data_IF_531866255216
#
_entry.id   IF_531866255216
#
_cell.length_a   1.000
_cell.length_b   1.000
_cell.length_c   1.000
_cell.angle_alpha   90.00
_cell.angle_beta   90.00
_cell.angle_gamma   90.00
#
_symmetry.space_group_name_H-M   'P 1'
#
loop_
_entity.id
_entity.type
_entity.pdbx_description
1 polymer ?
#
# COMPACT_ATOMS: atom_id res chain seq x y z
N UNK A 1 13.36 27.78 0.68
CA UNK A 1 11.90 28.22 1.77
C UNK A 1 11.86 26.92 1.88
N UNK A 2 11.36 26.82 3.21
CA UNK A 2 10.98 25.48 4.04
C UNK A 2 9.53 25.01 3.27
N UNK A 3 9.51 23.45 3.11
CA UNK A 3 8.78 22.93 1.65
C UNK A 3 7.39 22.95 2.86
N UNK A 4 7.61 22.33 4.48
CA UNK A 4 6.22 22.41 5.08
C UNK A 4 5.69 23.59 5.31
N UNK A 5 6.46 24.38 5.56
CA UNK A 5 5.43 26.40 5.78
C UNK A 5 4.96 26.26 4.78
N UNK A 6 5.76 26.02 3.22
CA UNK A 6 4.72 26.56 1.88
C UNK A 6 3.68 25.63 1.83
N UNK A 7 3.82 24.39 2.28
CA UNK A 7 2.26 23.11 1.78
C UNK A 7 1.75 22.91 2.91
N UNK A 8 2.08 23.92 4.14
CA UNK A 8 1.38 23.37 5.27
C UNK A 8 1.31 22.02 5.60
N UNK A 9 2.07 21.45 5.40
CA UNK A 9 1.99 20.03 6.36
C UNK A 9 2.74 19.56 7.13
N UNK A 10 2.72 18.53 7.68
CA UNK A 10 3.62 18.22 8.73
C UNK A 10 4.90 18.03 8.24
N UNK A 11 5.84 18.84 9.11
CA UNK A 11 7.50 18.31 8.96
C UNK A 11 7.78 16.34 8.97
N UNK A 12 6.74 15.96 9.76
CA UNK A 12 7.17 14.31 10.39
C UNK A 12 6.59 13.67 9.21
N UNK A 13 5.74 14.51 8.73
CA UNK A 13 5.23 13.06 7.46
C UNK A 13 6.13 13.41 5.81
N UNK A 14 6.48 14.78 5.75
CA UNK A 14 7.72 15.14 4.42
C UNK A 14 8.95 14.22 5.17
N UNK A 15 9.54 14.04 6.37
CA UNK A 15 10.96 13.40 6.57
C UNK A 15 10.30 11.75 6.30
N UNK A 16 9.32 11.38 6.39
CA UNK A 16 8.87 9.78 6.40
C UNK A 16 8.76 9.90 4.66
N UNK A 17 8.52 10.49 4.40
CA UNK A 17 8.08 10.46 3.12
C UNK A 17 9.57 10.36 1.71
N UNK A 18 10.59 11.55 2.17
CA UNK A 18 11.46 11.64 2.14
C UNK A 18 12.41 10.19 1.99
N UNK A 19 12.54 9.38 3.39
CA UNK A 19 13.15 8.41 3.86
C UNK A 19 12.42 7.22 3.77
N UNK A 20 11.23 7.14 2.96
CA UNK A 20 10.38 6.29 1.83
C UNK A 20 10.97 6.03 0.54
N UNK A 21 10.77 7.19 -0.26
CA UNK A 21 11.57 7.86 -1.05
C UNK A 21 13.09 7.41 -1.51
N UNK A 22 13.82 7.37 -0.62
CA UNK A 22 15.56 6.77 -0.33
C UNK A 22 15.60 5.56 -0.26
N UNK A 23 14.70 4.69 0.68
CA UNK A 23 14.87 3.13 0.60
C UNK A 23 14.01 2.38 -0.35
N UNK A 24 13.16 3.52 -1.07
CA UNK A 24 12.66 2.75 -2.51
C UNK A 24 13.88 2.56 -3.30
N UNK A 25 14.30 3.84 -3.56
CA UNK A 25 16.04 3.90 -4.71
C UNK A 25 16.68 2.89 -4.29
N UNK A 26 16.83 1.98 -3.17
CA UNK A 26 17.96 1.32 -3.18
C UNK A 26 17.29 0.03 -2.90
N UNK A 27 15.83 -0.60 -2.58
CA UNK A 27 15.44 -1.46 -2.90
C UNK A 27 15.13 -1.85 -4.44
N UNK A 28 14.86 -0.97 -5.16
CA UNK A 28 14.89 -1.27 -6.82
C UNK A 28 16.03 -0.57 -7.65
N UNK A 29 17.31 -0.81 -7.41
CA UNK A 29 18.46 -0.21 -7.53
C UNK A 29 18.88 -1.34 -8.46
N UNK A 30 18.27 -2.32 -8.42
CA UNK A 30 18.49 -4.01 -9.18
C UNK A 30 17.93 -4.23 -10.16
N UNK A 31 18.67 -4.31 -11.59
CA UNK A 31 17.75 -4.47 -12.63
C UNK A 31 16.00 -5.81 -12.60
N UNK A 32 16.48 -6.70 -11.67
CA UNK A 32 15.13 -7.48 -11.37
C UNK A 32 14.51 -7.56 -9.46
N UNK A 33 14.15 -6.33 -9.66
CA UNK A 33 13.48 -5.95 -8.08
C UNK A 33 12.86 -7.15 -7.11
N UNK A 34 13.24 -7.75 -6.28
CA UNK A 34 12.47 -9.10 -6.15
C UNK A 34 10.93 -8.43 -5.16
N UNK A 35 10.70 -7.33 -5.35
CA UNK A 35 9.42 -7.10 -4.53
C UNK A 35 8.60 -6.14 -5.63
N UNK A 36 7.23 -5.58 -5.24
CA UNK A 36 6.77 -4.57 -5.59
C UNK A 36 5.54 -3.96 -4.95
N UNK A 37 5.80 -2.30 -4.93
CA UNK A 37 4.78 -1.70 -4.34
C UNK A 37 4.07 -1.58 -3.92
N UNK A 38 3.14 -1.81 -2.94
CA UNK A 38 2.30 -1.66 -2.71
C UNK A 38 1.41 -0.93 -1.38
N UNK A 39 0.34 -0.62 -1.18
CA UNK A 39 -0.32 -0.61 0.25
C UNK A 39 -0.55 1.19 0.31
N UNK A 40 -0.07 1.83 1.44
CA UNK A 40 -0.65 2.80 1.70
C UNK A 40 0.57 3.96 0.87
N UNK A 41 1.78 4.10 1.00
CA UNK A 41 2.51 4.90 0.15
C UNK A 41 2.36 4.77 -1.25
N UNK A 42 1.90 3.30 -1.76
CA UNK A 42 1.43 3.41 -3.09
C UNK A 42 0.16 4.53 -3.56
N UNK A 43 -0.78 4.63 -2.12
CA UNK A 43 -1.49 5.76 -2.89
C UNK A 43 -0.64 6.65 -2.74
N UNK A 44 -0.29 7.42 -1.65
CA UNK A 44 0.41 8.56 -1.58
C UNK A 44 1.33 9.14 -2.24
N UNK A 45 1.56 8.21 -3.28
CA UNK A 45 2.24 8.77 -4.43
C UNK A 45 1.73 8.62 -5.73
N UNK A 46 0.35 8.28 -5.82
CA UNK A 46 -0.51 8.91 -7.02
C UNK A 46 -1.55 9.90 -6.60
N UNK A 47 -1.39 10.13 -5.16
CA UNK A 47 -2.74 11.13 -4.86
C UNK A 47 -2.08 12.25 -3.44
N UNK A 48 -1.57 13.36 -4.00
CA UNK A 48 -1.31 14.37 -3.32
C UNK A 48 -2.32 14.59 -2.41
N UNK A 49 -3.79 14.04 -1.96
CA UNK A 49 -4.62 14.47 -1.06
C UNK A 49 -4.95 13.08 -0.88
N UNK A 50 -3.97 12.17 0.07
CA UNK A 50 -3.98 11.15 0.64
C UNK A 50 -4.03 11.09 2.52
N UNK A 51 -4.52 10.09 3.47
CA UNK A 51 -4.30 9.82 4.17
C UNK A 51 -2.84 9.87 4.61
N UNK A 52 -2.02 10.09 5.84
CA UNK A 52 -0.68 9.89 6.28
C UNK A 52 -0.47 8.35 6.52
N UNK A 53 0.81 7.82 5.66
CA UNK A 53 0.97 6.13 6.24
C UNK A 53 1.97 6.44 7.07
N UNK A 54 2.40 5.72 7.85
CA UNK A 54 3.71 5.37 8.66
C UNK A 54 4.32 4.38 8.29
N UNK A 55 3.85 3.39 7.72
CA UNK A 55 4.92 1.84 7.04
C UNK A 55 4.54 2.30 5.63
N UNK A 56 5.88 1.27 4.81
CA UNK A 56 6.16 0.90 3.57
C UNK A 56 5.11 -0.13 3.45
N UNK A 57 4.74 -0.87 2.35
CA UNK A 57 3.90 -2.10 2.45
C UNK A 57 4.81 -2.70 0.68
N UNK A 58 5.53 -3.89 0.46
CA UNK A 58 5.93 -4.64 -0.20
C UNK A 58 5.49 -5.71 -0.34
N UNK A 59 5.33 -6.62 -1.65
CA UNK A 59 4.48 -7.84 -1.69
C UNK A 59 5.95 -8.29 -2.27
N UNK A 60 6.58 -9.35 -1.81
CA UNK A 60 7.49 -10.11 -2.54
C UNK A 60 6.86 -11.06 -4.41
N UNK A 61 8.04 -10.81 -5.18
CA UNK A 61 7.73 -11.48 -6.72
C UNK A 61 8.29 -12.76 -6.69
N UNK A 62 9.52 -13.05 -5.89
CA UNK A 62 10.68 -14.02 -6.09
C UNK A 62 9.53 -15.27 -5.48
N UNK A 63 10.35 -16.71 -5.83
CA UNK A 63 9.83 -17.42 -5.53
C UNK A 63 10.35 -17.98 -3.99
N UNK A 64 9.73 -18.37 -2.94
CA UNK A 64 10.26 -18.57 -1.80
C UNK A 64 10.19 -20.23 -1.59
N UNK A 65 10.88 -20.78 -1.18
CA UNK A 65 10.73 -22.02 -0.76
C UNK A 65 10.66 -22.61 0.52
N UNK A 66 10.75 -21.41 1.36
CA UNK A 66 10.64 -21.30 2.85
C UNK A 66 10.33 -20.06 2.95
N UNK A 67 9.63 -19.95 3.95
CA UNK A 67 9.31 -18.92 4.59
C UNK A 67 10.03 -18.34 6.04
N UNK A 68 11.24 -17.81 5.77
CA UNK A 68 12.06 -17.33 6.71
C UNK A 68 11.95 -15.72 6.81
N UNK A 69 12.15 -15.33 7.80
CA UNK A 69 11.50 -13.89 8.10
C UNK A 69 13.02 -13.23 8.11
N UNK A 70 13.99 -14.01 8.22
CA UNK A 70 15.30 -13.90 8.59
C UNK A 70 16.25 -13.79 7.36
N UNK A 71 15.98 -15.01 6.19
CA UNK A 71 16.52 -14.52 5.22
C UNK A 71 15.95 -13.17 4.30
N UNK A 72 14.27 -13.28 4.39
CA UNK A 72 13.67 -11.45 4.04
C UNK A 72 14.27 -10.66 4.55
N UNK A 73 14.97 -10.41 5.72
CA UNK A 73 15.39 -9.40 6.41
C UNK A 73 16.67 -9.18 5.87
N UNK A 74 17.37 -10.42 5.68
CA UNK A 74 18.83 -9.96 4.72
C UNK A 74 18.77 -9.73 3.19
N UNK A 75 17.63 -10.09 2.74
CA UNK A 75 17.74 -9.66 1.47
C UNK A 75 17.16 -8.08 1.26
N UNK A 76 16.42 -7.70 2.14
CA UNK A 76 16.11 -6.69 2.38
C UNK A 76 17.31 -5.15 3.06
N UNK A 77 17.91 -6.11 3.80
CA UNK A 77 19.07 -5.16 3.91
C UNK A 77 20.22 -5.30 3.35
N UNK A 78 20.29 -6.49 2.80
CA UNK A 78 21.50 -6.09 1.65
C UNK A 78 20.96 -5.27 0.51
N UNK A 79 19.52 -5.34 0.52
CA UNK A 79 19.32 -4.00 -1.05
C UNK A 79 19.80 -2.65 -0.19
N UNK A 80 18.83 -2.66 1.10
CA UNK A 80 19.07 -1.72 1.44
C UNK A 80 20.86 -0.84 1.73
N UNK A 81 21.90 -1.75 2.00
CA UNK A 81 22.57 -1.20 1.34
C UNK A 81 22.97 -0.59 0.30
N UNK A 82 22.54 -0.53 -1.19
CA UNK A 82 23.36 -0.15 -2.10
C UNK A 82 23.29 1.28 -1.93
N UNK A 83 24.40 1.84 -1.74
CA UNK A 83 25.07 3.68 -2.10
C UNK A 83 24.27 4.24 -3.23
N UNK A 84 23.65 5.03 -2.97
CA UNK A 84 23.12 5.72 -3.79
C UNK A 84 23.62 8.14 -3.92
N UNK A 85 24.64 7.78 -3.11
CA UNK A 85 25.68 9.32 -2.83
C UNK A 85 24.66 9.84 -2.06
N UNK A 86 23.61 9.90 -1.33
CA UNK A 86 22.66 10.64 -0.70
C UNK A 86 22.51 11.01 0.71
N UNK A 87 23.87 10.42 1.27
CA UNK A 87 23.75 10.68 2.80
C UNK A 87 23.03 9.56 3.33
N UNK A 88 22.50 9.00 2.92
CA UNK A 88 21.12 7.23 3.68
C UNK A 88 21.93 6.65 4.18
N UNK A 89 21.60 5.87 5.38
CA UNK A 89 21.74 4.82 5.65
C UNK A 89 20.82 4.27 6.37
N UNK A 90 20.56 3.03 5.84
CA UNK A 90 19.44 2.23 6.46
C UNK A 90 19.72 0.70 7.15
N UNK A 91 19.09 0.44 8.77
CA UNK A 91 19.09 -0.79 9.11
C UNK A 91 18.06 -1.19 9.46
N UNK A 92 17.74 -2.64 9.11
CA UNK A 92 16.50 -3.24 9.19
C UNK A 92 16.69 -4.08 9.91
N UNK A 93 16.21 -4.08 11.49
CA UNK A 93 15.67 -5.00 12.73
C UNK A 93 15.05 -6.17 11.67
N UNK A 94 15.46 -7.26 13.09
CA UNK A 94 14.30 -8.30 13.34
C UNK A 94 12.76 -8.11 12.52
N UNK A 95 12.10 -9.33 12.52
CA UNK A 95 11.05 -9.20 12.12
C UNK A 95 9.96 -9.24 14.00
N UNK A 96 9.06 -8.26 13.83
CA UNK A 96 8.72 -8.00 15.48
C UNK A 96 7.20 -8.60 15.09
N UNK A 97 6.64 -9.03 13.62
CA UNK A 97 5.22 -9.61 13.58
C UNK A 97 5.39 -10.01 12.50
N UNK A 98 4.76 -12.47 12.53
CA UNK A 98 3.90 -12.63 11.16
C UNK A 98 3.32 -11.86 10.54
N UNK A 99 2.93 -11.19 9.13
CA UNK A 99 1.91 -10.59 8.75
C UNK A 99 0.52 -11.59 8.62
N UNK A 100 -0.46 -11.64 10.05
CA UNK A 100 -1.44 -12.45 9.83
C UNK A 100 -2.53 -12.91 8.24
N UNK A 101 -2.44 -11.15 7.48
CA UNK A 101 -3.09 -10.96 6.37
C UNK A 101 -2.51 -11.16 5.41
N UNK A 102 -0.89 -12.11 4.83
CA UNK A 102 -0.47 -12.25 4.12
C UNK A 102 -0.54 -13.86 3.54
N UNK A 103 -1.33 -14.27 2.11
CA UNK A 103 -1.72 -15.43 2.21
C UNK A 103 -0.48 -16.97 2.87
N UNK A 104 0.68 -16.87 2.18
CA UNK A 104 1.94 -17.39 2.51
C UNK A 104 2.85 -16.99 3.59
N UNK A 105 2.48 -16.32 4.50
CA UNK A 105 3.12 -15.32 5.58
C UNK A 105 3.83 -13.77 4.99
N UNK A 106 5.14 -13.60 6.07
CA UNK A 106 5.63 -12.42 5.48
C UNK A 106 5.99 -11.69 7.00
N UNK A 107 6.70 -10.49 6.70
CA UNK A 107 7.27 -9.92 8.21
C UNK A 107 7.28 -8.55 7.79
N UNK A 108 7.10 -7.74 9.19
CA UNK A 108 7.10 -6.69 9.47
C UNK A 108 8.24 -6.60 10.33
N UNK A 109 8.87 -5.47 9.62
CA UNK A 109 10.33 -4.85 9.75
C UNK A 109 10.88 -3.50 10.56
N UNK A 110 11.00 -3.65 11.59
CA UNK A 110 11.27 -1.89 11.82
C UNK A 110 12.30 -1.91 11.05
N UNK A 111 12.65 -0.49 10.84
CA UNK A 111 13.51 0.63 9.36
C UNK A 111 14.11 1.44 10.46
N UNK A 112 15.21 1.47 10.69
CA UNK A 112 16.15 2.68 11.15
C UNK A 112 16.74 3.74 9.59
N UNK A 113 16.22 5.12 9.48
CA UNK A 113 16.45 5.67 8.69
C UNK A 113 17.83 6.81 9.33
N UNK A 114 19.06 6.54 8.89
CA UNK A 114 20.10 7.73 9.38
C UNK A 114 20.77 8.57 8.44
N UNK A 115 20.66 9.70 8.79
CA UNK A 115 21.09 10.88 8.03
C UNK A 115 22.19 11.35 8.33
N UNK A 116 23.94 11.32 8.22
CA UNK A 116 24.82 11.82 8.04
C UNK A 116 25.33 11.44 9.49
N UNK A 117 25.07 10.56 10.11
CA UNK A 117 25.12 9.05 11.21
C UNK A 117 24.00 9.85 12.44
N UNK A 118 22.88 10.59 12.37
CA UNK A 118 21.90 10.46 13.16
C UNK A 118 20.99 10.17 12.58
N UNK A 119 19.74 9.52 13.40
CA UNK A 119 18.38 9.10 12.79
C UNK A 119 17.81 10.23 12.39
N UNK A 120 17.66 10.27 11.43
CA UNK A 120 16.56 10.58 10.32
C UNK A 120 14.93 10.71 10.95
N UNK A 121 14.84 8.78 10.59
CA UNK A 121 13.54 8.59 11.06
C UNK A 121 13.46 6.95 11.51
N UNK A 122 12.29 6.52 12.27
CA UNK A 122 12.27 5.44 12.06
C UNK A 122 10.37 4.70 11.75
N UNK A 123 10.39 3.49 11.13
CA UNK A 123 9.18 3.42 10.71
C UNK A 123 9.23 1.42 10.31
N UNK A 124 7.69 1.38 9.72
CA UNK A 124 8.10 -0.12 9.95
C UNK A 124 8.01 -0.27 8.09
N UNK A 125 8.67 -1.72 7.83
CA UNK A 125 8.44 -2.19 6.07
C UNK A 125 7.90 -3.33 6.43
N UNK A 126 6.51 -3.19 5.93
CA UNK A 126 6.10 -5.04 5.45
C UNK A 126 6.15 -5.58 4.36
N UNK A 127 6.36 -6.69 4.19
CA UNK A 127 6.54 -7.50 3.36
C UNK A 127 5.87 -8.57 3.33
N UNK A 128 4.79 -9.08 2.55
CA UNK A 128 3.74 -9.84 2.28
C UNK A 128 4.37 -10.90 1.18
N UNK A 129 4.26 -11.87 1.49
CA UNK A 129 4.61 -13.11 1.10
C UNK A 129 3.71 -13.83 0.37
N UNK A 130 3.60 -14.21 -1.36
CA UNK A 130 2.59 -14.82 -2.22
C UNK A 130 1.08 -14.31 -1.90
N UNK A 131 0.95 -13.46 -1.91
CA UNK A 131 -0.25 -12.27 -2.49
C UNK A 131 -0.28 -12.50 -4.22
N UNK A 132 -1.24 -12.46 -4.94
CA UNK A 132 -1.57 -12.74 -6.47
C UNK A 132 -0.19 -10.61 -6.83
N UNK A 133 0.26 -11.36 -7.78
CA UNK A 133 1.36 -10.21 -8.50
C UNK A 133 0.83 -10.13 -9.97
N UNK A 134 -0.22 -9.52 -9.77
CA UNK A 134 -0.59 -8.63 -11.52
C UNK A 134 0.13 -8.31 -12.72
N UNK A 135 0.53 -8.69 -13.45
CA UNK A 135 1.47 -7.62 -14.87
C UNK A 135 0.42 -7.18 -15.90
N UNK A 136 0.36 -6.49 -16.13
CA UNK A 136 1.72 -5.19 -15.89
C UNK A 136 1.76 -4.55 -14.62
N UNK A 137 3.06 -4.34 -14.06
CA UNK A 137 2.75 -3.36 -12.86
C UNK A 137 3.29 -1.73 -13.54
N UNK A 138 2.56 -0.86 -12.22
CA UNK A 138 2.44 0.26 -12.76
C UNK A 138 3.79 0.80 -12.46
N UNK A 139 4.50 1.80 -12.96
CA UNK A 139 5.42 2.59 -12.55
C UNK A 139 5.29 4.31 -11.97
N UNK A 140 5.01 3.83 -10.68
CA UNK A 140 4.78 5.36 -9.81
C UNK A 140 6.14 6.27 -9.53
N UNK A 141 6.12 7.37 -10.10
CA UNK A 141 7.46 8.09 -9.78
C UNK A 141 6.84 8.95 -8.22
N UNK A 142 8.10 9.27 -7.95
CA UNK A 142 7.97 9.55 -6.37
C UNK A 142 7.99 10.85 -6.65
N UNK A 143 8.24 11.90 -5.46
CA UNK A 143 7.94 14.01 -5.96
C UNK A 143 9.43 13.75 -5.99
N UNK A 144 10.69 15.09 -6.11
CA UNK A 144 11.34 15.51 -6.46
C UNK A 144 11.70 15.63 -4.81
N UNK A 145 12.05 15.51 -4.21
CA UNK A 145 12.39 15.94 -2.66
C UNK A 145 13.50 16.49 -2.86
N UNK A 146 14.37 16.02 -3.25
CA UNK A 146 15.88 16.29 -2.84
C UNK A 146 16.71 17.12 -4.60
N UNK A 147 15.50 16.99 -5.34
CA UNK A 147 16.29 18.46 -6.83
C UNK A 147 17.26 19.53 -6.15
N UNK A 148 16.80 19.67 -5.09
CA UNK A 148 17.77 21.15 -5.32
C UNK A 148 19.09 20.76 -4.22
N UNK A 149 19.01 19.15 -4.39
CA UNK A 149 20.57 18.54 -4.43
C UNK A 149 21.02 18.02 -5.41
N UNK A 150 20.41 18.30 -6.17
CA UNK A 150 20.63 17.74 -7.50
C UNK A 150 20.54 15.50 -7.31
N UNK A 151 19.75 15.58 -6.60
CA UNK A 151 19.09 13.74 -6.49
C UNK A 151 17.75 13.97 -7.20
N UNK A 152 18.41 13.19 -8.58
CA UNK A 152 16.63 12.79 -8.99
C UNK A 152 15.34 12.19 -8.22
N UNK A 153 14.39 12.62 -8.61
CA UNK A 153 13.25 11.52 -8.47
C UNK A 153 13.31 10.00 -8.83
N UNK A 154 12.70 9.07 -8.32
CA UNK A 154 12.82 7.91 -9.20
C UNK A 154 11.50 7.12 -9.35
N UNK A 155 11.04 6.50 -10.24
CA UNK A 155 9.92 5.77 -10.58
C UNK A 155 10.50 3.96 -9.90
N UNK A 156 9.13 3.87 -9.07
CA UNK A 156 9.03 2.38 -9.08
C UNK A 156 8.00 1.16 -9.29
N UNK A 157 7.87 -0.03 -9.36
CA UNK A 157 6.78 -0.77 -9.73
C UNK A 157 6.29 -0.79 -8.73
N UNK A 158 5.10 -0.79 -8.85
CA UNK A 158 3.64 -0.87 -8.17
C UNK A 158 2.76 -1.90 -8.21
N UNK A 159 1.85 -2.76 -7.99
CA UNK A 159 0.82 -2.95 -8.19
C UNK A 159 -0.05 -2.06 -8.73
N UNK A 160 -1.30 -2.41 -9.43
CA UNK A 160 -2.06 -1.72 -9.95
C UNK A 160 -2.64 -1.35 -8.96
N UNK A 161 -3.90 -0.65 -9.55
CA UNK A 161 -5.20 0.95 -8.61
C UNK A 161 -6.19 -0.37 -8.91
N UNK A 162 -6.48 -1.51 -9.49
CA UNK A 162 -7.20 -2.39 -9.50
C UNK A 162 -7.00 -3.58 -8.36
N UNK A 163 -5.79 -4.02 -8.52
CA UNK A 163 -5.09 -4.66 -7.55
C UNK A 163 -5.34 -4.25 -6.42
N UNK A 164 -4.72 -3.19 -6.21
CA UNK A 164 -4.96 -2.24 -4.58
C UNK A 164 -6.52 -2.04 -4.56
N UNK A 165 -7.64 -1.90 -5.71
CA UNK A 165 -8.89 -2.34 -4.57
C UNK A 165 -9.17 -3.58 -4.54
N UNK A 166 -8.82 -4.15 -5.09
CA UNK A 166 -9.42 -6.11 -4.88
C UNK A 166 -8.76 -6.09 -3.83
N UNK A 167 -7.24 -6.11 -3.24
CA UNK A 167 -6.91 -6.16 -1.70
C UNK A 167 -7.31 -5.86 -0.87
N UNK A 168 -8.10 -4.51 -1.12
CA UNK A 168 -9.21 -3.74 -0.08
C UNK A 168 -10.30 -4.60 0.08
N UNK A 169 -11.41 -4.76 -0.82
CA UNK A 169 -12.23 -5.52 -0.75
C UNK A 169 -12.20 -6.51 -0.41
N UNK A 170 -11.20 -7.42 -0.59
CA UNK A 170 -10.82 -8.52 0.34
C UNK A 170 -10.74 -8.77 1.55
N UNK A 171 -9.83 -7.54 2.22
CA UNK A 171 -10.14 -7.16 3.60
C UNK A 171 -10.99 -6.48 4.29
N UNK A 172 -11.83 -5.95 3.34
CA UNK A 172 -12.83 -5.12 4.12
C UNK A 172 -13.86 -6.11 4.16
N UNK A 173 -14.25 -7.37 3.63
CA UNK A 173 -15.03 -8.61 3.34
C UNK A 173 -15.06 -9.70 4.11
N UNK A 174 -13.30 -9.70 4.78
CA UNK A 174 -12.90 -11.12 5.56
C UNK A 174 -13.74 -11.30 6.47
N UNK A 175 -14.48 -12.22 6.87
CA UNK A 175 -15.23 -12.80 8.01
C UNK A 175 -14.10 -12.73 9.23
N UNK A 176 -15.19 -12.37 10.45
CA UNK A 176 -14.39 -11.89 11.61
C UNK A 176 -15.42 -12.37 12.28
N UNK A 177 -15.02 -13.42 12.99
CA UNK A 177 -16.29 -13.99 14.16
C UNK A 177 -15.92 -13.27 15.44
N UNK A 178 -16.94 -12.74 16.01
CA UNK A 178 -17.01 -11.97 16.90
C UNK A 178 -15.64 -10.64 17.23
N UNK A 179 -15.57 -10.00 16.56
CA UNK A 179 -14.35 -8.72 16.20
C UNK A 179 -15.06 -8.14 15.17
N UNK A 180 -14.92 -6.66 15.56
CA UNK A 180 -16.01 -5.73 14.64
C UNK A 180 -14.87 -4.94 13.46
N UNK A 181 -15.37 -5.11 12.78
CA UNK A 181 -14.43 -4.63 11.54
C UNK A 181 -13.67 -2.86 11.62
N UNK A 182 -12.53 -3.15 11.51
CA UNK A 182 -12.08 -2.18 11.78
C UNK A 182 -11.26 -1.69 10.27
N UNK A 183 -11.43 -1.93 9.52
CA UNK A 183 -11.31 -1.66 7.39
C UNK A 183 -11.84 -0.02 7.48
N UNK A 184 -12.11 0.96 8.04
CA UNK A 184 -12.70 2.09 7.73
C UNK A 184 -11.70 3.12 6.77
N UNK A 185 -10.32 2.68 7.33
CA UNK A 185 -9.16 3.09 6.12
C UNK A 185 -8.91 2.81 4.92
N UNK A 186 -9.85 1.23 5.14
CA UNK A 186 -9.93 0.79 3.33
C UNK A 186 -11.18 0.98 2.68
N UNK A 187 -12.41 1.30 3.10
CA UNK A 187 -13.01 2.52 2.79
C UNK A 187 -12.36 3.36 2.39
N UNK A 188 -11.88 4.44 2.59
CA UNK A 188 -11.42 5.54 2.38
C UNK A 188 -10.77 5.18 1.02
N UNK A 189 -9.70 4.39 1.60
CA UNK A 189 -8.93 4.01 -0.03
C UNK A 189 -9.67 3.89 -1.09
N UNK A 190 -10.10 2.94 -1.19
CA UNK A 190 -11.50 2.41 -2.48
C UNK A 190 -12.39 3.55 -3.11
N UNK A 191 -12.75 4.66 -2.15
CA UNK A 191 -13.21 5.65 -3.05
C UNK A 191 -12.33 6.33 -3.66
N UNK A 192 -11.05 6.68 -2.99
CA UNK A 192 -9.59 7.38 -3.64
C UNK A 192 -9.52 6.82 -4.81
N UNK A 193 -9.29 5.37 -4.71
CA UNK A 193 -8.98 4.78 -6.23
C UNK A 193 -10.20 4.51 -7.25
N UNK A 194 -10.87 4.56 -7.25
CA UNK A 194 -11.96 4.93 -7.68
C UNK A 194 -12.35 6.25 -8.22
N UNK A 195 -12.01 7.51 -7.70
CA UNK A 195 -12.04 8.50 -8.32
C UNK A 195 -10.42 8.64 -8.70
N UNK A 196 -9.46 8.18 -8.96
CA UNK A 196 -8.50 7.44 -9.87
C UNK A 196 -9.34 7.43 -11.26
N UNK A 197 -9.96 6.55 -11.68
CA UNK A 197 -10.19 5.92 -12.56
C UNK A 197 -10.35 4.66 -12.82
N UNK A 198 -10.41 3.67 -11.86
CA UNK A 198 -10.52 2.22 -12.43
C UNK A 198 -11.21 1.90 -13.64
N UNK A 199 -10.42 0.90 -13.83
CA UNK A 199 -10.93 -0.12 -15.38
C UNK A 199 -11.36 -1.18 -14.33
N UNK A 200 -13.18 -1.19 -14.74
CA UNK A 200 -14.06 -2.72 -14.30
C UNK A 200 -13.44 -3.63 -14.58
N UNK A 201 -12.84 -3.98 -16.09
CA UNK A 201 -12.42 -5.39 -16.21
C UNK A 201 -11.21 -5.71 -15.69
N UNK A 202 -10.29 -4.83 -15.93
CA UNK A 202 -9.29 -4.87 -15.03
C UNK A 202 -9.35 -5.38 -13.44
N UNK A 203 -10.36 -4.01 -12.55
CA UNK A 203 -10.58 -4.46 -11.54
C UNK A 203 -11.45 -6.28 -10.87
N UNK A 204 -12.41 -6.63 -11.81
CA UNK A 204 -12.88 -7.85 -12.29
C UNK A 204 -11.97 -9.14 -11.86
N UNK A 205 -11.03 -9.00 -12.70
CA UNK A 205 -9.76 -9.75 -13.25
C UNK A 205 -8.85 -10.15 -11.53
N UNK A 206 -8.69 -8.65 -11.24
CA UNK A 206 -7.83 -8.31 -10.03
C UNK A 206 -8.43 -9.23 -8.97
N UNK A 207 -9.65 -9.05 -8.84
CA UNK A 207 -10.94 -9.27 -7.45
C UNK A 207 -10.63 -10.80 -7.85
N UNK A 208 -11.16 -11.44 -8.66
CA UNK A 208 -10.97 -12.89 -8.79
C UNK A 208 -9.97 -13.25 -8.66
N UNK A 209 -8.57 -13.20 -9.23
CA UNK A 209 -7.21 -13.25 -8.62
C UNK A 209 -7.24 -13.13 -7.10
N UNK A 210 -7.20 -12.61 -6.65
CA UNK A 210 -6.61 -11.86 -5.25
C UNK A 210 -8.12 -13.21 -4.35
N UNK A 211 -9.03 -13.19 -4.38
CA UNK A 211 -9.79 -14.04 -3.65
C UNK A 211 -9.20 -15.43 -3.93
N UNK A 212 -9.39 -16.03 -4.92
CA UNK A 212 -8.64 -17.35 -5.37
C UNK A 212 -6.88 -17.63 -4.93
N UNK A 213 -6.44 -16.54 -5.01
CA UNK A 213 -5.10 -16.60 -4.26
C UNK A 213 -5.15 -16.88 -2.79
N UNK A 214 -6.22 -15.97 -2.19
CA UNK A 214 -5.81 -15.79 -0.45
C UNK A 214 -6.97 -16.99 -0.19
N UNK A 215 -7.87 -17.42 -1.04
CA UNK A 215 -8.51 -18.82 -0.63
C UNK A 215 -9.28 -18.68 1.45
N UNK A 216 -9.57 -17.64 1.52
CA UNK A 216 -9.94 -17.77 3.00
C UNK A 216 -11.89 -17.18 2.84
N UNK A 217 -11.93 -16.84 1.87
CA UNK A 217 -13.97 -16.92 1.75
C UNK A 217 -13.86 -16.71 -0.01
N UNK A 218 -15.65 -16.87 -0.37
CA UNK A 218 -15.99 -16.40 -1.23
C UNK A 218 -16.05 -15.06 -1.92
N UNK A 219 -16.22 -14.67 -3.22
CA UNK A 219 -16.50 -13.12 -3.86
C UNK A 219 -17.95 -13.29 -2.88
N UNK A 220 -18.53 -12.51 -2.30
CA UNK A 220 -19.94 -12.09 -1.93
C UNK A 220 -20.26 -11.03 -2.70
N UNK A 221 -21.35 -11.69 -3.35
CA UNK A 221 -22.16 -11.01 -4.06
C UNK A 221 -22.83 -9.68 -4.13
N UNK A 222 -22.64 -9.74 -2.34
CA UNK A 222 -22.88 -8.13 -1.82
C UNK A 222 -21.93 -7.78 -1.05
N UNK A 223 -22.12 -6.18 -0.93
CA UNK A 223 -20.88 -5.64 0.06
C UNK A 223 -21.82 -5.67 1.50
N UNK A 224 -21.74 -5.42 2.34
CA UNK A 224 -22.20 -5.57 3.73
C UNK A 224 -22.05 -3.72 4.33
N UNK A 225 -22.82 -2.94 4.45
CA UNK A 225 -22.45 -1.89 5.09
C UNK A 225 -21.64 -1.34 6.06
N UNK A 226 -21.07 -0.65 6.23
CA UNK A 226 -20.10 -0.45 7.36
C UNK A 226 -20.94 -0.56 8.61
N UNK A 227 -20.28 -0.63 9.55
CA UNK A 227 -20.83 -0.13 10.88
C UNK A 227 -21.16 0.94 11.19
N UNK A 228 -21.78 1.41 11.99
CA UNK A 228 -22.21 2.95 12.05
C UNK A 228 -21.44 3.70 13.45
N UNK A 229 -20.44 3.15 13.97
CA UNK A 229 -19.76 3.75 14.58
C UNK A 229 -18.39 4.13 14.01
N UNK A 230 -18.47 3.99 12.37
CA UNK A 230 -17.37 4.57 11.66
C UNK A 230 -17.73 5.91 11.21
N UNK A 231 -18.59 6.37 11.26
CA UNK A 231 -19.23 7.35 10.60
C UNK A 231 -17.81 8.76 11.26
N UNK A 232 -17.71 9.23 12.46
CA UNK A 232 -16.76 9.57 13.21
C UNK A 232 -15.17 9.81 12.59
N UNK A 233 -14.61 8.11 12.36
CA UNK A 233 -13.40 8.28 12.02
C UNK A 233 -13.32 8.64 10.59
N UNK A 234 -14.01 8.04 10.37
CA UNK A 234 -14.81 8.43 8.28
C UNK A 234 -14.47 9.61 8.30
N UNK A 235 -15.02 10.36 9.07
CA UNK A 235 -15.79 11.94 8.90
C UNK A 235 -13.60 12.37 8.92
N UNK A 236 -13.11 12.45 9.88
CA UNK A 236 -11.92 13.14 9.79
C UNK A 236 -10.62 12.47 8.64
N UNK A 237 -10.63 10.95 8.72
CA UNK A 237 -9.83 10.61 7.36
C UNK A 237 -10.74 11.25 6.38
N UNK A 238 -12.04 11.10 5.47
CA UNK A 238 -12.46 11.83 4.53
C UNK A 238 -11.68 13.35 4.12
N UNK A 239 -12.15 14.12 4.88
CA UNK A 239 -11.83 15.68 5.87
C UNK A 239 -9.86 15.51 4.84
N UNK A 240 -8.99 14.71 5.85
CA UNK A 240 -7.49 14.70 5.67
C UNK A 240 -7.55 14.43 3.63
N UNK A 241 -8.26 13.67 3.27
CA UNK A 241 -8.10 13.53 2.31
C UNK A 241 -9.21 14.30 0.83
N UNK A 242 -9.54 15.80 1.69
CA UNK A 242 -11.00 16.05 0.67
C UNK A 242 -11.54 15.55 0.02
N UNK A 243 -12.01 14.29 0.30
CA UNK A 243 -13.25 13.63 0.42
C UNK A 243 -14.92 14.67 1.24
N UNK A 244 -15.44 14.85 0.50
CA UNK A 244 -17.02 15.51 0.35
C UNK A 244 -17.88 14.69 1.30
N UNK A 245 -17.90 13.14 0.60
CA UNK A 245 -18.61 12.08 1.02
C UNK A 245 -18.93 11.80 2.37
N UNK A 246 -20.16 11.83 3.03
CA UNK A 246 -20.28 11.17 3.93
C UNK A 246 -20.23 9.69 4.12
N UNK A 247 -20.13 9.19 5.06
CA UNK A 247 -20.06 7.43 5.04
C UNK A 247 -20.81 6.86 4.51
N UNK A 248 -22.60 7.01 4.22
CA UNK A 248 -22.76 6.42 3.35
C UNK A 248 -22.72 6.80 1.60
N UNK A 249 -22.69 7.63 1.52
CA UNK A 249 -22.58 8.08 0.24
C UNK A 249 -20.98 7.61 -0.03
N UNK A 250 -19.89 7.38 0.44
CA UNK A 250 -18.88 6.66 0.45
C UNK A 250 -18.87 5.01 0.07
N UNK A 251 -19.91 4.24 0.86
CA UNK A 251 -20.37 3.37 0.90
C UNK A 251 -20.93 2.87 -0.55
N UNK A 252 -21.86 3.71 -0.71
CA UNK A 252 -22.48 4.03 -1.75
C UNK A 252 -22.02 3.39 -3.16
N UNK A 253 -21.27 4.47 -3.71
CA UNK A 253 -19.99 4.70 -4.60
C UNK A 253 -18.99 3.08 -4.85
N UNK A 254 -18.60 3.38 -3.62
CA UNK A 254 -17.86 1.83 -3.66
C UNK A 254 -18.78 0.61 -4.14
N UNK A 255 -20.25 0.57 -3.66
CA UNK A 255 -20.68 -0.52 -3.36
C UNK A 255 -21.52 -0.74 -5.34
N UNK A 256 -21.49 0.74 -5.57
CA UNK A 256 -21.87 0.30 -7.03
C UNK A 256 -21.00 0.25 -7.77
N UNK A 257 -20.06 0.65 -7.89
CA UNK A 257 -18.91 0.05 -8.21
C UNK A 257 -18.27 -1.55 -8.60
N UNK A 258 -18.30 -2.05 -7.04
CA UNK A 258 -18.61 -3.26 -6.77
C UNK A 258 -19.27 -4.22 -7.71
N UNK A 259 -20.84 -3.55 -7.70
CA UNK A 259 -21.79 -4.52 -8.49
C UNK A 259 -21.57 -5.06 -9.68
N UNK A 260 -20.92 -3.36 -10.31
CA UNK A 260 -20.62 -3.71 -11.74
C UNK A 260 -19.53 -4.62 -12.45
N UNK A 261 -18.49 -4.55 -11.02
CA UNK A 261 -17.49 -5.64 -11.64
C UNK A 261 -18.07 -7.27 -11.14
N UNK A 262 -18.93 -7.09 -10.42
CA UNK A 262 -19.16 -8.72 -10.32
C UNK A 262 -20.23 -8.78 -11.32
N UNK A 263 -20.98 -8.20 -11.76
CA UNK A 263 -21.78 -8.34 -13.08
C UNK A 263 -20.97 -8.92 -14.32
N UNK A 264 -19.73 -8.13 -14.15
CA UNK A 264 -18.90 -8.44 -15.25
C UNK A 264 -18.09 -9.86 -15.42
N UNK A 265 -18.53 -9.87 -13.64
CA UNK A 265 -17.91 -11.57 -13.34
C UNK A 265 -18.44 -12.79 -13.93
N UNK A 266 -20.07 -12.47 -13.23
CA UNK A 266 -21.17 -13.55 -13.78
C UNK A 266 -21.02 -13.69 -14.93
N UNK A 267 -21.51 -12.84 -16.06
CA UNK A 267 -21.04 -12.48 -17.11
C UNK A 267 -19.97 -13.69 -18.08
N UNK A 268 -18.75 -13.52 -17.96
CA UNK A 268 -18.05 -14.56 -18.21
C UNK A 268 -17.75 -15.87 -17.42
N UNK A 269 -18.52 -16.36 -16.72
CA UNK A 269 -18.72 -18.02 -16.18
C UNK A 269 -19.98 -18.10 -17.37
N UNK A 270 -20.43 -17.63 -17.99
CA UNK A 270 -21.61 -18.21 -18.51
C UNK A 270 -20.89 -18.48 -19.42
#
# INVERSE_FOLDING_TARGET
MNIAQRDGVDIQRLRRQVAFDRLLCRLFAFPEPQWALKGGYAMELRLHATRTTKDIDLTWRGRMERQDPEFLRQALQDAAEADMNDYFSFSIGSAIMDLDAAPYGGGRFPVEARMAGRVFVKFHLDIGIGDCLLEPLEMITAPDWLDFAGIPAQSFPAISREQQFAEKIHAYTLPRPGAQNTRVRDLVDMVLLIRLGLDSTQATGAIIATFKRRATHPIPLDLMPPPADWVRLYGTLAAECRLTENLEQAFKTVEEFYRQTIREHQEREK
#
